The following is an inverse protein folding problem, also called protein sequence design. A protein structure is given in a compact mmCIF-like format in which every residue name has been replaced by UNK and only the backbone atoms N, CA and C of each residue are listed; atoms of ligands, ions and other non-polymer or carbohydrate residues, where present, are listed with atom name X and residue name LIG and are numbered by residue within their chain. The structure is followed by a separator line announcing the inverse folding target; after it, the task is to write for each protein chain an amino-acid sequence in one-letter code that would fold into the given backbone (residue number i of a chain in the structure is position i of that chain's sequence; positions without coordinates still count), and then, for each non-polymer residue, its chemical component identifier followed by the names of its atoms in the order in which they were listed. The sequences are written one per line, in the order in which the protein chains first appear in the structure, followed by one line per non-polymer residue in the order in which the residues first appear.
data_IF_148875158313
#
_entry.id   IF_148875158313
#
_cell.length_a   1.000
_cell.length_b   1.000
_cell.length_c   1.000
_cell.angle_alpha   90.00
_cell.angle_beta   90.00
_cell.angle_gamma   90.00
#
_symmetry.space_group_name_H-M   'P 1'
#
loop_
_entity.id
_entity.type
_entity.pdbx_description
1 polymer ?
#
# COMPACT_ATOMS: atom_id res chain seq x y z
N UNK A 1 58.22 15.34 1.65
CA UNK A 1 57.05 16.02 1.44
C UNK A 1 55.93 14.24 1.23
N UNK A 2 55.18 14.11 2.52
CA UNK A 2 54.14 12.98 2.35
C UNK A 2 53.05 13.38 1.73
N UNK A 3 52.64 12.66 0.70
CA UNK A 3 50.93 12.90 0.04
C UNK A 3 50.25 12.38 1.44
N UNK A 4 49.17 13.74 0.92
CA UNK A 4 47.83 13.37 1.65
C UNK A 4 47.40 12.52 1.74
N UNK A 5 47.38 11.94 2.88
CA UNK A 5 46.04 10.50 3.38
C UNK A 5 44.87 10.46 2.86
N UNK A 6 44.44 11.30 1.82
CA UNK A 6 43.39 11.40 1.43
C UNK A 6 42.72 10.73 0.29
N UNK A 7 43.75 9.93 -0.25
CA UNK A 7 43.39 8.77 -1.43
C UNK A 7 42.99 7.66 -0.43
N UNK A 8 43.90 7.09 0.53
CA UNK A 8 43.50 6.04 1.04
C UNK A 8 42.28 5.74 2.04
N UNK A 9 42.25 7.09 2.32
CA UNK A 9 40.46 6.90 3.23
C UNK A 9 39.54 7.04 2.07
N UNK A 10 39.69 7.77 1.26
CA UNK A 10 38.66 7.83 0.41
C UNK A 10 38.26 6.47 -0.60
N UNK A 11 39.30 5.86 -1.24
CA UNK A 11 39.08 4.32 -1.53
C UNK A 11 38.81 3.21 -0.27
N UNK A 12 38.90 3.47 0.54
CA UNK A 12 38.18 2.43 1.74
C UNK A 12 36.69 2.82 1.96
N UNK A 13 36.61 4.09 1.97
CA UNK A 13 34.96 4.49 1.73
C UNK A 13 34.00 4.33 0.65
N UNK A 14 35.09 4.27 -0.80
CA UNK A 14 34.12 3.96 -1.89
C UNK A 14 34.06 2.27 -1.76
N UNK A 15 35.34 1.40 -1.39
CA UNK A 15 35.13 -0.05 -1.17
C UNK A 15 34.21 -0.88 -0.23
N UNK A 16 34.16 0.53 0.56
CA UNK A 16 32.73 0.18 1.83
C UNK A 16 31.66 0.23 1.21
N UNK A 17 31.29 1.07 0.89
CA UNK A 17 30.38 1.72 -0.34
C UNK A 17 29.41 0.55 -1.14
N UNK A 18 30.66 0.39 -1.61
CA UNK A 18 30.63 -0.51 -3.02
C UNK A 18 30.13 -2.16 -2.69
N UNK A 19 30.64 -2.36 -1.36
CA UNK A 19 30.36 -3.75 -0.16
C UNK A 19 29.03 -3.76 -0.13
N UNK A 20 28.58 -2.57 0.42
CA UNK A 20 27.45 -2.63 1.10
C UNK A 20 26.47 -2.33 -0.11
N UNK A 21 26.82 -1.91 -1.21
CA UNK A 21 25.34 -1.60 -2.58
C UNK A 21 25.29 -2.96 -2.79
N UNK A 22 26.35 -3.81 -2.97
CA UNK A 22 25.99 -4.89 -3.85
C UNK A 22 25.51 -5.79 -2.63
N UNK A 23 25.79 -5.74 -1.11
CA UNK A 23 24.99 -7.00 -0.21
C UNK A 23 23.39 -6.40 -0.48
N UNK A 24 23.46 -5.00 -0.35
CA UNK A 24 21.73 -4.56 -0.63
C UNK A 24 21.46 -5.46 -1.90
N UNK A 25 21.86 -5.25 -2.69
CA UNK A 25 21.10 -5.71 -4.15
C UNK A 25 21.42 -7.29 -4.34
N UNK A 26 22.31 -8.03 -3.38
CA UNK A 26 22.05 -9.59 -3.50
C UNK A 26 20.56 -9.73 -2.30
N UNK A 27 20.35 -8.58 -1.46
CA UNK A 27 19.46 -9.31 -1.15
C UNK A 27 17.74 -8.85 -1.28
N UNK A 28 17.85 -7.72 -2.08
CA UNK A 28 16.76 -7.62 -3.43
C UNK A 28 16.26 -8.73 -4.08
N UNK A 29 17.74 -9.19 -5.09
CA UNK A 29 17.54 -10.44 -5.60
C UNK A 29 17.11 -11.67 -5.05
N UNK A 30 17.31 -11.98 -3.75
CA UNK A 30 17.40 -12.85 -3.05
C UNK A 30 15.79 -12.79 -2.47
N UNK A 31 15.37 -12.05 -2.26
CA UNK A 31 13.74 -11.45 -1.69
C UNK A 31 13.03 -11.33 -2.59
N UNK A 32 13.00 -11.59 -4.32
CA UNK A 32 12.40 -11.50 -5.43
C UNK A 32 12.51 -12.72 -5.72
N UNK A 33 13.54 -13.68 -5.64
CA UNK A 33 13.28 -15.12 -5.15
C UNK A 33 12.37 -15.83 -4.51
N UNK A 34 11.84 -14.99 -3.29
CA UNK A 34 10.83 -15.49 -2.21
C UNK A 34 10.03 -15.03 -2.11
N UNK A 35 9.23 -14.20 -3.24
CA UNK A 35 8.26 -13.15 -3.05
C UNK A 35 7.53 -13.99 -3.96
N UNK A 36 6.34 -14.59 -3.13
CA UNK A 36 5.36 -15.20 -3.34
C UNK A 36 4.45 -14.80 -4.38
N UNK A 37 4.02 -16.12 -6.02
CA UNK A 37 3.66 -15.80 -6.88
C UNK A 37 2.15 -15.92 -6.56
N UNK A 38 1.20 -14.58 -5.52
CA UNK A 38 -0.12 -15.01 -5.72
C UNK A 38 -1.17 -14.32 -6.63
N UNK A 39 -1.93 -14.97 -7.18
CA UNK A 39 -3.08 -14.54 -7.73
C UNK A 39 -3.92 -13.92 -7.31
N UNK A 40 -4.63 -12.76 -7.87
CA UNK A 40 -5.26 -11.79 -7.90
C UNK A 40 -6.59 -11.98 -6.97
N UNK A 41 -7.18 -12.22 -6.02
CA UNK A 41 -8.35 -12.66 -5.42
C UNK A 41 -9.37 -12.05 -6.06
N UNK A 42 -10.38 -13.00 -6.25
CA UNK A 42 -11.63 -12.55 -6.98
C UNK A 42 -12.65 -13.54 -6.63
N UNK A 43 -13.96 -12.62 -6.58
CA UNK A 43 -15.47 -13.71 -5.87
C UNK A 43 -16.15 -13.05 -6.18
N UNK A 44 -17.23 -14.28 -6.81
CA UNK A 44 -18.39 -13.73 -6.94
C UNK A 44 -19.64 -14.63 -6.68
N UNK A 45 -20.55 -14.14 -5.51
CA UNK A 45 -21.64 -14.56 -4.64
C UNK A 45 -22.60 -14.87 -5.77
N UNK A 46 -23.61 -15.73 -5.68
CA UNK A 46 -24.74 -16.06 -5.92
C UNK A 46 -25.58 -15.00 -6.00
N UNK A 47 -25.97 -14.28 -5.13
CA UNK A 47 -26.93 -12.91 -5.44
C UNK A 47 -25.85 -11.80 -4.77
N UNK A 48 -25.20 -11.03 -5.44
CA UNK A 48 -24.05 -10.26 -5.21
C UNK A 48 -25.11 -9.03 -5.04
N UNK A 49 -25.06 -7.91 -4.13
CA UNK A 49 -25.87 -7.01 -3.71
C UNK A 49 -24.73 -6.19 -3.67
N UNK A 50 -23.59 -5.99 -3.95
CA UNK A 50 -22.34 -4.62 -3.93
C UNK A 50 -21.11 -5.52 -4.81
N UNK A 51 -20.69 -4.05 -5.71
CA UNK A 51 -19.65 -5.00 -6.26
C UNK A 51 -18.64 -3.49 -5.87
N UNK A 52 -16.94 -4.71 -5.19
CA UNK A 52 -16.24 -3.63 -5.54
C UNK A 52 -15.22 -3.82 -5.74
N UNK A 53 -14.35 -2.92 -6.88
CA UNK A 53 -13.37 -2.87 -7.06
C UNK A 53 -12.65 -2.91 -6.56
N UNK A 54 -11.23 -3.68 -6.31
CA UNK A 54 -10.08 -3.67 -6.06
C UNK A 54 -8.93 -3.03 -7.10
N UNK A 55 -7.90 -1.94 -6.87
CA UNK A 55 -7.41 -1.50 -7.79
C UNK A 55 -5.69 -1.74 -6.96
N UNK A 56 -4.58 -1.50 -7.81
CA UNK A 56 -2.93 -0.94 -7.16
C UNK A 56 -2.11 -1.81 -7.21
N UNK A 57 -1.02 -2.00 -6.59
CA UNK A 57 -0.05 -2.40 -6.83
C UNK A 57 0.18 -4.23 -6.44
N UNK A 58 1.36 -4.70 -6.03
CA UNK A 58 1.39 -6.29 -5.50
C UNK A 58 0.49 -6.44 -4.29
N UNK A 59 0.61 -5.41 -3.34
CA UNK A 59 -0.27 -5.40 -1.76
C UNK A 59 -1.64 -5.59 -2.26
N UNK A 60 -2.45 -4.62 -3.41
CA UNK A 60 -3.54 -4.97 -4.09
C UNK A 60 -4.02 -6.58 -4.08
N UNK A 61 -2.79 -6.98 -5.12
CA UNK A 61 -2.85 -8.06 -5.53
C UNK A 61 -2.64 -9.36 -4.11
N UNK A 62 -2.35 -9.25 -3.33
CA UNK A 62 -2.09 -9.87 -1.91
C UNK A 62 -0.86 -10.51 -2.12
N UNK A 63 0.79 -10.05 -2.92
CA UNK A 63 1.83 -10.61 -2.67
C UNK A 63 2.14 -10.53 -1.13
N UNK A 64 2.36 -12.21 -1.10
CA UNK A 64 2.78 -12.13 0.55
C UNK A 64 2.03 -12.78 1.57
N UNK A 65 0.71 -12.85 1.12
CA UNK A 65 -0.05 -13.19 2.00
C UNK A 65 -0.29 -15.04 2.11
N UNK A 66 0.24 -15.64 1.36
CA UNK A 66 0.51 -17.04 1.10
C UNK A 66 -1.21 -18.15 0.70
N UNK A 67 -1.91 -17.44 1.12
CA UNK A 67 -3.39 -17.89 0.60
C UNK A 67 -3.67 -16.21 -0.04
N UNK A 68 -4.78 -15.98 -1.23
CA UNK A 68 -5.14 -15.18 -1.80
C UNK A 68 -6.27 -14.52 -0.89
N UNK A 69 -7.44 -15.46 -0.74
CA UNK A 69 -8.14 -15.39 0.50
C UNK A 69 -7.74 -14.70 1.96
N UNK A 70 -6.25 -14.63 2.32
CA UNK A 70 -5.91 -13.79 3.36
C UNK A 70 -5.24 -12.71 3.04
N UNK A 71 -5.14 -11.82 1.66
CA UNK A 71 -5.46 -10.62 1.39
C UNK A 71 -6.13 -9.31 1.17
N UNK A 72 -6.27 -8.61 1.28
CA UNK A 72 -7.20 -7.54 1.75
C UNK A 72 -8.92 -7.76 0.79
N UNK A 73 -8.50 -8.05 -0.29
CA UNK A 73 -9.49 -8.49 -1.16
C UNK A 73 -10.29 -9.56 -0.87
N UNK A 74 -9.56 -11.04 -0.45
CA UNK A 74 -9.89 -12.12 0.32
C UNK A 74 -10.64 -11.85 1.08
N UNK A 75 -10.59 -11.01 2.37
CA UNK A 75 -10.87 -10.30 4.22
C UNK A 75 -11.78 -9.41 3.60
N UNK A 76 -11.97 -8.63 2.42
CA UNK A 76 -13.39 -7.49 2.19
C UNK A 76 -14.68 -8.67 1.74
N UNK A 77 -14.60 -10.09 0.73
CA UNK A 77 -15.22 -10.57 0.53
C UNK A 77 -15.86 -11.58 1.87
N UNK A 78 -14.67 -11.74 2.45
CA UNK A 78 -15.75 -12.70 3.86
C UNK A 78 -15.90 -11.80 4.74
N UNK A 79 -15.70 -10.44 4.46
CA UNK A 79 -16.76 -9.41 5.66
C UNK A 79 -17.92 -9.08 5.24
N UNK A 80 -17.82 -8.75 3.42
CA UNK A 80 -18.82 -8.63 2.75
C UNK A 80 -19.38 -9.57 1.86
N UNK A 81 -19.87 -10.32 2.43
CA UNK A 81 -20.43 -11.73 2.32
C UNK A 81 -21.62 -11.61 0.65
N UNK A 82 -21.95 -10.31 0.38
CA UNK A 82 -22.92 -10.17 -1.60
C UNK A 82 -21.88 -9.61 -1.90
N UNK A 83 -20.88 -9.27 -1.39
CA UNK A 83 -20.10 -8.49 -2.25
C UNK A 83 -19.46 -9.57 -3.48
N UNK A 84 -19.79 -8.74 -4.61
CA UNK A 84 -18.73 -9.08 -6.04
C UNK A 84 -17.30 -8.67 -5.31
N UNK A 85 -15.96 -9.30 -5.55
CA UNK A 85 -14.54 -8.34 -5.21
C UNK A 85 -14.55 -8.86 -6.93
N UNK A 86 -13.59 -7.82 -7.46
CA UNK A 86 -13.41 -7.47 -8.77
C UNK A 86 -11.74 -6.91 -8.94
N UNK A 87 -10.95 -7.62 -8.56
CA UNK A 87 -9.64 -7.48 -8.29
C UNK A 87 -8.52 -7.12 -10.19
N UNK A 88 -8.29 -5.95 -9.83
CA UNK A 88 -7.78 -5.44 -11.23
C UNK A 88 -6.17 -4.60 -10.83
N UNK A 89 -5.89 -5.50 -9.91
CA UNK A 89 -4.16 -4.87 -9.33
C UNK A 89 -3.83 -5.18 -10.29
N UNK A 90 -2.13 -5.14 -10.25
CA UNK A 90 -0.72 -5.31 -11.31
C UNK A 90 0.06 -5.08 -10.34
N UNK A 91 0.77 -6.23 -9.76
CA UNK A 91 2.66 -6.43 -9.15
C UNK A 91 3.44 -5.08 -10.07
N UNK A 92 3.90 -4.17 -8.93
CA UNK A 92 4.72 -3.15 -9.45
C UNK A 92 4.18 -2.22 -10.37
N UNK A 93 2.97 -1.77 -10.54
CA UNK A 93 1.82 -0.43 -10.54
C UNK A 93 2.64 0.63 -9.70
N UNK A 94 2.23 1.81 -10.28
CA UNK A 94 2.21 2.86 -9.51
C UNK A 94 1.08 3.69 -9.42
N UNK A 95 1.09 4.78 -8.39
CA UNK A 95 -0.26 5.65 -8.89
C UNK A 95 -0.58 6.13 -10.27
N UNK A 96 0.26 6.28 -11.24
CA UNK A 96 0.42 6.62 -12.42
C UNK A 96 -0.72 5.16 -13.74
N UNK A 97 -0.70 4.38 -12.95
CA UNK A 97 -1.07 2.91 -13.95
C UNK A 97 -2.71 2.75 -13.11
N UNK A 98 -2.78 3.09 -12.22
CA UNK A 98 -3.87 2.76 -11.80
C UNK A 98 -5.21 2.91 -12.44
N UNK A 99 -5.31 4.49 -12.90
CA UNK A 99 -6.48 5.25 -13.65
C UNK A 99 -7.03 3.88 -14.44
N UNK A 100 -5.73 3.48 -15.50
CA UNK A 100 -5.46 2.44 -16.75
C UNK A 100 -6.28 1.08 -16.13
N UNK A 101 -6.35 1.01 -14.92
CA UNK A 101 -6.46 -0.45 -13.78
C UNK A 101 -7.99 -0.08 -13.99
N UNK A 102 -8.57 0.89 -13.66
CA UNK A 102 -10.22 1.05 -13.11
C UNK A 102 -10.85 1.35 -14.77
N UNK A 103 -10.50 1.88 -15.43
CA UNK A 103 -11.00 2.43 -16.78
C UNK A 103 -11.64 1.31 -17.80
N UNK A 104 -10.72 -0.04 -17.30
CA UNK A 104 -11.20 -1.02 -18.24
C UNK A 104 -12.31 -1.84 -17.34
N UNK A 105 -13.09 -1.39 -15.99
CA UNK A 105 -13.97 -2.03 -15.75
C UNK A 105 -14.69 -1.30 -15.22
N UNK A 106 -14.90 0.43 -15.18
CA UNK A 106 -16.00 1.52 -14.53
C UNK A 106 -16.70 1.19 -15.85
N UNK A 107 -16.80 1.18 -16.69
CA UNK A 107 -17.22 1.18 -18.09
C UNK A 107 -18.24 -0.22 -18.26
N UNK A 108 -17.89 -1.53 -17.87
CA UNK A 108 -18.56 -2.29 -17.65
C UNK A 108 -19.14 -2.94 -16.51
N UNK A 109 -18.93 -2.53 -15.54
CA UNK A 109 -19.85 -2.78 -14.07
C UNK A 109 -19.93 -2.09 -13.38
N UNK A 110 -21.25 -1.75 -12.76
CA UNK A 110 -21.64 -1.47 -11.73
C UNK A 110 -20.94 -1.49 -10.44
N UNK A 111 -20.30 -0.43 -9.97
CA UNK A 111 -19.14 -0.54 -9.11
C UNK A 111 -20.20 -0.18 -7.70
N UNK A 112 -20.08 -0.49 -6.60
CA UNK A 112 -20.25 0.21 -5.32
C UNK A 112 -19.53 0.87 -4.96
N UNK A 113 -17.81 0.25 -4.84
CA UNK A 113 -16.73 1.13 -4.00
C UNK A 113 -15.86 0.36 -4.73
N UNK A 114 -14.58 1.39 -4.92
CA UNK A 114 -13.05 1.41 -5.16
C UNK A 114 -12.13 1.30 -3.91
N UNK A 115 -11.41 0.28 -4.20
CA UNK A 115 -10.60 0.30 -2.85
C UNK A 115 -9.60 -0.03 -3.61
N UNK A 116 -8.15 0.96 -3.38
CA UNK A 116 -6.64 1.29 -3.99
C UNK A 116 -5.37 1.01 -3.21
N UNK A 117 -5.36 0.19 -3.24
CA UNK A 117 -3.68 -0.04 -2.85
C UNK A 117 -2.41 0.06 -3.22
N UNK A 118 -1.94 1.24 -3.32
CA UNK A 118 -1.16 1.88 -4.10
C UNK A 118 0.13 3.09 -3.37
N UNK A 119 0.96 2.47 -4.21
CA UNK A 119 2.03 3.97 -3.85
C UNK A 119 3.28 3.27 -3.50
N UNK A 120 3.78 2.08 -2.78
CA UNK A 120 4.74 1.69 -2.62
C UNK A 120 6.09 1.56 -3.17
N UNK A 121 5.73 1.49 -4.94
CA UNK A 121 6.60 1.95 -6.49
C UNK A 121 6.72 3.05 -6.45
N UNK A 122 5.61 4.31 -6.01
CA UNK A 122 6.42 5.35 -5.85
C UNK A 122 7.38 6.13 -5.66
N UNK A 123 7.50 5.28 -4.20
CA UNK A 123 8.16 5.47 -3.34
C UNK A 123 9.75 4.53 -3.56
N UNK A 124 9.77 3.49 -4.33
CA UNK A 124 10.83 3.20 -4.96
C UNK A 124 11.59 3.20 -5.83
N UNK A 125 10.75 4.05 -7.06
CA UNK A 125 11.12 4.76 -8.48
C UNK A 125 11.42 6.12 -7.92
N UNK A 126 10.78 6.61 -6.83
CA UNK A 126 11.19 8.19 -6.55
C UNK A 126 10.46 9.21 -7.39
N UNK A 127 9.36 8.78 -7.16
CA UNK A 127 8.40 9.39 -8.26
C UNK A 127 7.86 10.56 -7.23
N UNK A 128 8.20 12.11 -7.91
CA UNK A 128 8.13 13.44 -7.25
C UNK A 128 6.82 13.57 -6.66
N UNK A 129 6.60 13.87 -5.25
CA UNK A 129 5.34 14.68 -4.50
C UNK A 129 4.63 15.67 -5.20
N UNK A 130 4.78 15.91 -6.18
CA UNK A 130 3.79 16.85 -7.36
C UNK A 130 3.28 15.83 -8.46
N UNK A 131 4.19 14.74 -9.14
CA UNK A 131 3.82 13.79 -9.85
C UNK A 131 2.83 12.91 -9.11
N UNK A 132 2.91 12.28 -7.84
CA UNK A 132 1.93 11.89 -6.67
C UNK A 132 0.63 12.71 -7.21
N UNK A 133 0.92 14.06 -6.87
CA UNK A 133 -0.28 14.81 -6.21
C UNK A 133 -1.22 14.82 -7.99
N UNK A 134 -0.97 14.69 -8.95
CA UNK A 134 -1.04 15.18 -10.19
C UNK A 134 -2.06 13.43 -10.00
N UNK A 135 -1.07 12.57 -10.04
CA UNK A 135 -1.85 11.10 -10.54
C UNK A 135 -3.13 10.71 -9.36
N UNK A 136 -3.13 10.85 -8.50
CA UNK A 136 -4.15 10.83 -7.48
C UNK A 136 -5.02 11.71 -7.48
N UNK A 137 -5.03 12.86 -8.29
CA UNK A 137 -6.16 13.83 -8.80
C UNK A 137 -6.96 13.32 -10.09
N UNK A 138 -5.93 12.61 -10.60
CA UNK A 138 -6.66 12.00 -12.07
C UNK A 138 -7.22 10.38 -11.66
N UNK A 139 -6.99 10.33 -10.91
CA UNK A 139 -7.60 8.88 -10.29
C UNK A 139 -8.95 9.58 -9.28
N UNK A 140 -8.84 10.24 -8.50
CA UNK A 140 -10.29 10.63 -7.89
C UNK A 140 -11.15 11.33 -9.14
N UNK A 141 -11.05 12.22 -9.80
CA UNK A 141 -11.52 12.80 -11.17
C UNK A 141 -12.19 11.39 -11.96
N UNK A 142 -11.48 9.91 -11.75
CA UNK A 142 -11.95 9.30 -12.79
C UNK A 142 -13.02 8.54 -12.02
N UNK A 143 -12.80 8.27 -10.47
CA UNK A 143 -13.96 7.37 -9.58
C UNK A 143 -15.09 8.62 -9.56
N UNK A 144 -15.18 9.70 -9.27
CA UNK A 144 -15.85 11.17 -9.12
C UNK A 144 -17.09 10.84 -10.61
N UNK A 145 -16.39 10.88 -11.88
CA UNK A 145 -17.29 11.00 -13.01
C UNK A 145 -17.74 9.13 -13.04
N UNK A 146 -17.48 8.53 -12.52
CA UNK A 146 -17.76 6.82 -12.27
C UNK A 146 -19.02 6.62 -11.37
N UNK A 147 -19.34 8.33 -10.41
CA UNK A 147 -19.78 7.86 -9.12
C UNK A 147 -19.69 6.85 -8.22
N UNK A 148 -18.41 6.52 -8.11
CA UNK A 148 -17.49 5.56 -7.46
C UNK A 148 -17.12 5.63 -6.11
N UNK A 149 -17.46 5.61 -4.42
CA UNK A 149 -16.77 5.72 -3.74
C UNK A 149 -15.84 5.57 -3.77
N UNK A 150 -14.52 6.08 -3.17
CA UNK A 150 -12.79 5.79 -3.26
C UNK A 150 -12.45 5.85 -1.91
N UNK A 151 -12.29 4.57 -1.92
CA UNK A 151 -10.96 4.42 -1.15
C UNK A 151 -9.25 4.21 -1.08
N UNK A 152 -8.31 4.69 -0.79
CA UNK A 152 -7.06 4.99 -0.78
C UNK A 152 -6.67 4.37 0.73
N UNK A 153 -5.57 3.68 -0.10
CA UNK A 153 -4.47 2.66 0.94
C UNK A 153 -3.09 2.98 0.93
N UNK A 154 -2.52 3.71 1.05
CA UNK A 154 -1.33 4.38 0.67
C UNK A 154 -0.34 3.21 1.69
N UNK A 155 0.79 3.01 1.35
CA UNK A 155 1.37 2.02 1.66
C UNK A 155 2.39 2.49 3.09
N UNK A 156 2.15 1.63 3.93
CA UNK A 156 2.81 1.68 5.43
C UNK A 156 4.28 2.01 5.61
N UNK A 157 4.90 1.59 6.35
CA UNK A 157 6.17 2.35 6.69
C UNK A 157 7.37 1.27 5.83
N UNK A 158 6.88 1.95 4.65
CA UNK A 158 7.95 0.91 3.25
C UNK A 158 9.57 0.85 4.14
N UNK A 159 10.17 2.51 4.15
CA UNK A 159 11.61 2.36 4.68
C UNK A 159 11.92 1.09 6.25
N UNK A 160 10.81 1.02 7.05
CA UNK A 160 11.19 0.15 8.31
C UNK A 160 10.69 -1.46 7.56
N UNK A 161 10.69 -1.87 6.41
CA UNK A 161 10.80 -3.60 5.71
C UNK A 161 12.09 -4.00 5.71
N UNK A 162 12.01 -5.30 6.83
CA UNK A 162 13.13 -5.46 6.82
C UNK A 162 14.57 -5.74 5.92
N UNK A 163 14.44 -5.75 4.63
CA UNK A 163 14.91 -5.91 3.42
C UNK A 163 15.59 -4.98 2.95
N UNK A 164 15.73 -3.46 4.14
CA UNK A 164 15.82 -2.32 3.59
C UNK A 164 16.76 -2.45 5.11
N UNK A 165 18.16 -1.97 3.98
CA UNK A 165 19.18 -1.48 5.78
C UNK A 165 19.69 0.25 4.76
N UNK A 166 20.32 0.58 6.39
CA UNK A 166 20.55 2.25 6.55
C UNK A 166 21.97 1.96 5.59
N UNK A 167 21.96 3.31 5.11
CA UNK A 167 20.97 4.45 4.52
C UNK A 167 19.64 4.05 3.31
N UNK A 168 19.86 3.42 3.46
CA UNK A 168 18.47 3.20 2.39
C UNK A 168 17.25 3.17 3.17
N UNK A 169 17.15 2.59 4.05
CA UNK A 169 15.64 2.63 4.74
C UNK A 169 15.37 4.18 5.37
N UNK A 170 16.41 4.62 5.71
CA UNK A 170 16.30 5.94 5.50
C UNK A 170 15.83 7.31 5.33
N UNK A 171 16.22 6.69 3.77
CA UNK A 171 16.06 7.16 2.23
C UNK A 171 14.39 6.81 2.31
N UNK A 172 14.22 5.79 2.19
CA UNK A 172 13.22 5.51 1.42
C UNK A 172 12.35 5.97 2.74
N UNK A 173 12.28 5.90 4.03
CA UNK A 173 11.29 6.47 4.94
C UNK A 173 11.12 8.00 4.72
N UNK A 174 11.75 8.73 4.49
CA UNK A 174 11.89 10.06 3.92
C UNK A 174 11.55 10.07 2.89
N UNK A 175 11.43 9.25 2.15
CA UNK A 175 10.44 9.11 0.88
C UNK A 175 8.90 9.00 0.85
N UNK A 176 8.79 7.68 1.75
CA UNK A 176 7.82 7.49 1.77
C UNK A 176 6.30 8.75 2.90
N UNK A 177 7.20 9.55 3.24
CA UNK A 177 6.45 10.37 3.83
C UNK A 177 6.08 11.78 3.20
N UNK A 178 7.04 11.76 2.07
CA UNK A 178 7.19 12.65 1.29
C UNK A 178 5.76 12.15 0.04
N UNK A 179 5.89 11.02 -0.18
CA UNK A 179 4.50 10.34 -0.83
C UNK A 179 2.91 10.24 -0.08
N UNK A 180 3.41 9.82 0.88
CA UNK A 180 2.29 9.73 1.96
C UNK A 180 1.08 11.28 1.70
N UNK A 181 2.24 12.49 2.55
CA UNK A 181 1.76 13.82 2.68
C UNK A 181 1.26 14.03 1.13
N UNK A 182 2.02 13.99 0.18
CA UNK A 182 1.07 14.27 -1.29
C UNK A 182 0.15 13.55 -1.65
N UNK A 183 -0.03 12.58 -1.52
CA UNK A 183 -1.36 11.63 -1.39
C UNK A 183 -2.62 12.14 -0.87
N UNK A 184 -2.30 12.50 0.82
CA UNK A 184 -3.18 12.85 1.63
C UNK A 184 -3.67 14.19 0.78
N UNK A 185 -2.76 15.47 1.13
CA UNK A 185 -3.01 16.44 0.33
C UNK A 185 -4.01 16.64 -0.90
N UNK A 186 -3.41 15.72 -1.81
CA UNK A 186 -4.89 15.54 -3.23
C UNK A 186 -5.90 15.28 -2.89
N UNK A 187 -6.30 14.06 -1.84
CA UNK A 187 -7.71 13.98 -1.38
C UNK A 187 -8.40 14.56 -0.30
N UNK A 188 -7.51 15.56 0.33
CA UNK A 188 -7.74 16.19 1.08
C UNK A 188 -9.65 17.23 0.97
N UNK A 189 -10.62 17.03 1.46
CA UNK A 189 -12.06 17.53 1.03
C UNK A 189 -12.52 17.45 -0.36
N UNK A 190 -12.00 16.09 -1.04
CA UNK A 190 -12.95 15.60 -1.94
C UNK A 190 -13.40 15.09 -1.56
N UNK A 191 -14.71 15.18 -2.24
CA UNK A 191 -16.29 14.35 -2.01
C UNK A 191 -16.05 13.03 -2.36
N UNK A 192 -16.99 12.17 -1.78
CA UNK A 192 -16.65 10.45 -2.14
C UNK A 192 -15.25 9.94 -2.08
N UNK A 193 -14.39 10.65 -1.36
CA UNK A 193 -12.69 9.96 -1.13
C UNK A 193 -12.41 9.93 0.54
N UNK A 194 -11.94 9.01 0.66
CA UNK A 194 -11.25 8.33 1.74
C UNK A 194 -10.07 8.28 1.78
N UNK A 195 -9.29 8.01 2.86
CA UNK A 195 -7.95 7.78 2.93
C UNK A 195 -7.67 7.13 4.25
N UNK A 196 -7.35 5.47 4.29
CA UNK A 196 -7.04 4.95 5.30
C UNK A 196 -4.90 4.76 5.53
N UNK A 197 -4.28 5.38 6.81
CA UNK A 197 -3.63 5.83 7.10
C UNK A 197 -3.14 4.81 7.64
N UNK A 198 -1.99 3.64 6.96
CA UNK A 198 -1.41 2.60 7.44
C UNK A 198 -0.53 2.63 8.59
N UNK A 199 0.26 4.10 8.24
CA UNK A 199 0.83 4.40 9.92
C UNK A 199 0.83 4.75 11.15
N UNK A 200 1.22 4.02 11.67
CA UNK A 200 0.74 3.80 13.45
C UNK A 200 1.71 4.13 13.80
N UNK A 201 1.67 5.11 14.74
CA UNK A 201 2.78 5.95 16.02
C UNK A 201 3.58 4.28 16.23
N UNK A 202 4.48 4.30 16.49
CA UNK A 202 6.14 3.62 16.37
C UNK A 202 5.38 2.54 17.66
N UNK A 203 5.08 2.64 18.82
CA UNK A 203 4.74 2.20 20.22
C UNK A 203 3.16 1.21 19.58
N UNK A 204 2.74 2.07 18.71
CA UNK A 204 1.62 0.89 18.45
C UNK A 204 1.51 0.07 17.04
N UNK A 205 2.57 0.47 16.30
CA UNK A 205 2.86 -0.37 15.36
C UNK A 205 3.24 -1.66 15.30
N UNK A 206 2.80 -2.89 15.12
CA UNK A 206 2.90 -4.13 14.59
C UNK A 206 4.53 -4.69 14.38
N UNK A 207 4.06 -4.00 12.69
CA UNK A 207 5.13 -4.17 11.99
C UNK A 207 6.33 -3.61 12.33
N UNK A 208 6.37 -2.96 13.67
CA UNK A 208 8.19 -2.60 13.66
C UNK A 208 8.18 -3.26 14.94
N UNK A 209 7.02 -3.86 16.24
CA UNK A 209 6.98 -4.02 17.28
C UNK A 209 7.67 -5.88 17.37
N UNK A 210 7.06 -6.44 15.93
CA UNK A 210 7.12 -8.17 15.28
C UNK A 210 7.35 -8.12 13.85
N UNK A 211 8.49 -7.90 13.38
CA UNK A 211 8.75 -7.55 11.61
C UNK A 211 8.35 -9.17 11.39
N UNK A 212 8.77 -10.05 11.74
CA UNK A 212 8.88 -11.36 11.33
C UNK A 212 7.81 -12.02 11.16
N UNK A 213 6.43 -11.35 12.54
CA UNK A 213 5.45 -11.72 12.53
C UNK A 213 4.00 -10.92 11.71
N UNK A 214 4.97 -10.18 10.43
CA UNK A 214 3.88 -9.41 9.75
C UNK A 214 4.23 -9.28 8.53
N UNK A 215 5.77 -9.26 7.96
CA UNK A 215 6.35 -9.27 6.78
C UNK A 215 6.15 -10.58 6.15
N UNK A 216 5.85 -10.67 5.20
CA UNK A 216 6.81 -12.19 4.20
C UNK A 216 7.93 -12.77 4.25
N UNK A 217 8.46 -13.75 3.50
CA UNK A 217 9.91 -14.69 3.77
C UNK A 217 10.48 -13.36 2.71
N UNK A 218 10.40 -12.52 1.58
CA UNK A 218 10.83 -11.45 1.30
C UNK A 218 11.10 -10.25 1.58
N UNK A 219 10.54 -9.93 3.03
CA UNK A 219 10.67 -9.06 3.95
C UNK A 219 10.43 -7.51 3.34
N UNK A 220 9.46 -7.56 2.67
CA UNK A 220 8.59 -5.92 1.85
C UNK A 220 7.46 -6.28 1.88
N UNK A 221 6.15 -7.66 1.56
CA UNK A 221 5.34 -7.65 1.80
C UNK A 221 4.50 -8.04 2.97
N UNK A 222 3.30 -7.27 3.34
CA UNK A 222 3.12 -7.65 4.31
C UNK A 222 2.65 -9.43 4.18
N UNK A 223 2.96 -10.38 5.44
CA UNK A 223 1.97 -11.89 4.92
C UNK A 223 0.81 -11.81 5.69
N UNK A 224 0.17 -12.96 5.83
CA UNK A 224 -1.12 -13.46 6.36
C UNK A 224 -1.74 -12.55 7.57
N UNK A 225 -0.78 -12.24 8.41
CA UNK A 225 -1.14 -11.41 9.38
C UNK A 225 -0.99 -9.88 9.27
N UNK A 226 0.11 -9.67 8.29
CA UNK A 226 0.32 -8.15 7.88
C UNK A 226 -0.73 -7.60 7.25
N UNK A 227 -1.91 -8.32 6.48
CA UNK A 227 -3.05 -7.91 5.53
C UNK A 227 -3.90 -7.70 6.56
N UNK A 228 -3.75 -8.73 8.11
CA UNK A 228 -4.66 -8.87 8.76
C UNK A 228 -5.26 -7.69 9.12
N UNK A 229 -3.74 -6.85 9.73
CA UNK A 229 -3.60 -5.93 10.40
C UNK A 229 -3.97 -3.84 9.37
N UNK A 230 -3.51 -4.75 8.05
CA UNK A 230 -4.41 -3.44 7.20
C UNK A 230 -6.15 -3.24 6.66
N UNK A 231 -6.65 -4.89 6.72
CA UNK A 231 -7.97 -5.04 6.37
C UNK A 231 -8.46 -3.97 7.81
N UNK A 232 -8.29 -4.43 9.15
CA UNK A 232 -8.46 -3.87 10.49
C UNK A 232 -8.75 -2.33 10.41
N UNK A 233 -7.13 -1.67 9.85
CA UNK A 233 -7.23 -0.19 9.72
C UNK A 233 -8.11 0.18 8.76
N UNK A 234 -8.50 -0.81 7.61
CA UNK A 234 -9.15 -0.49 6.26
C UNK A 234 -11.05 -0.19 7.04
N UNK A 235 -11.01 -1.14 7.82
CA UNK A 235 -12.27 -1.14 8.49
C UNK A 235 -12.41 0.19 9.40
N UNK A 236 -11.57 0.25 10.32
CA UNK A 236 -11.73 1.05 11.40
C UNK A 236 -11.56 2.48 10.71
N UNK A 237 -11.54 3.27 10.05
CA UNK A 237 -11.07 4.21 9.11
C UNK A 237 -11.98 4.38 8.08
N UNK A 238 -12.41 3.38 7.37
CA UNK A 238 -13.19 4.12 6.48
C UNK A 238 -14.83 3.68 6.40
N UNK A 239 -15.61 4.70 6.26
CA UNK A 239 -17.11 4.83 6.19
C UNK A 239 -17.63 4.16 5.79
N UNK A 240 -16.86 4.25 4.40
CA UNK A 240 -17.56 3.87 2.60
C UNK A 240 -17.40 2.01 2.79
N UNK A 241 -16.59 1.24 3.64
CA UNK A 241 -16.49 -0.24 3.86
C UNK A 241 -17.36 -0.62 5.21
N UNK A 242 -17.70 0.11 5.98
CA UNK A 242 -18.27 0.13 7.38
C UNK A 242 -19.39 -0.01 6.91
N UNK A 243 -20.49 1.07 6.02
CA UNK A 243 -21.99 0.99 5.69
C UNK A 243 -22.52 -0.42 5.34
N UNK A 244 -21.10 -1.20 4.26
CA UNK A 244 -21.60 -2.43 3.58
C UNK A 244 -21.66 -3.81 4.68
N UNK A 245 -20.82 -3.66 5.76
CA UNK A 245 -20.33 -4.61 7.14
C UNK A 245 -22.19 -5.00 7.17
N UNK A 246 -21.96 -6.29 7.44
CA UNK A 246 -23.32 -6.54 8.43
C UNK A 246 -23.59 -5.71 9.70
N UNK A 247 -24.30 -5.20 10.14
CA UNK A 247 -24.39 -4.70 11.56
C UNK A 247 -23.24 -5.35 12.88
N UNK A 248 -23.33 -6.13 12.59
CA UNK A 248 -23.41 -7.16 14.01
C UNK A 248 -21.41 -7.38 13.56
N UNK A 249 -20.97 -6.36 12.22
CA UNK A 249 -19.18 -6.54 12.33
C UNK A 249 -19.09 -4.54 12.37
N UNK A 250 -19.83 -4.11 12.42
CA UNK A 250 -19.58 -2.54 12.46
C UNK A 250 -18.80 -2.07 13.49
N UNK A 251 -17.57 -1.36 13.50
CA UNK A 251 -16.87 -1.19 14.41
C UNK A 251 -17.74 -0.26 15.33
N UNK A 252 -17.60 0.35 16.63
CA UNK A 252 -17.90 0.87 17.54
C UNK A 252 -17.81 2.56 16.94
N UNK A 253 -18.25 3.62 16.88
CA UNK A 253 -17.87 5.23 16.06
C UNK A 253 -16.72 5.53 16.71
N UNK A 254 -15.29 5.36 16.84
CA UNK A 254 -14.56 5.73 17.15
C UNK A 254 -14.51 7.53 16.29
N UNK A 255 -14.61 8.42 17.22
CA UNK A 255 -14.75 9.66 16.48
C UNK A 255 -12.99 10.15 16.48
N UNK A 256 -12.84 10.20 15.34
CA UNK A 256 -11.23 10.53 14.61
C UNK A 256 -11.13 12.21 14.61
N UNK A 257 -11.11 12.57 16.04
CA UNK A 257 -10.95 14.03 16.15
C UNK A 257 -9.62 14.22 15.68
N UNK A 258 -10.18 15.42 14.51
CA UNK A 258 -9.28 16.00 13.96
C UNK A 258 -7.93 16.84 14.52
N UNK A 259 -6.78 15.58 14.57
CA UNK A 259 -5.14 16.01 14.77
C UNK A 259 -4.02 15.69 14.07
N UNK A 260 -4.37 16.30 13.09
CA UNK A 260 -3.37 15.94 12.00
C UNK A 260 -3.15 17.72 11.28
N UNK A 261 -2.67 18.37 12.42
CA UNK A 261 -2.17 19.75 11.76
C UNK A 261 -1.83 20.55 13.03
N UNK A 262 -0.72 20.13 13.55
CA UNK A 262 0.19 20.84 14.13
C UNK A 262 1.84 20.49 13.75
#
# INVERSE_FOLDING_TARGET
MNAPGWGRRGLVAAATLGAWAGWQAARVKRARRRTDRTDRFRHVPDDPRHCVVVAGDSTAVGVGAGNPRLSVAGRLALALRDARIVNVAHSGARLADVPHQLRRVFGLIDASLCVVLCGANDVLRFTSPARVRRNVRALIGLAQRADVPLVLVPPGHIGAAPLWLPPLSWLLSWRARGVRRALFGAAHKQSGVEVVDLVLPARKDPFRAAPAAHYAADGLHPNANGYGQWFEQLVQQSRAVQHRLPPARRAPRVQLAHRLFR
#
